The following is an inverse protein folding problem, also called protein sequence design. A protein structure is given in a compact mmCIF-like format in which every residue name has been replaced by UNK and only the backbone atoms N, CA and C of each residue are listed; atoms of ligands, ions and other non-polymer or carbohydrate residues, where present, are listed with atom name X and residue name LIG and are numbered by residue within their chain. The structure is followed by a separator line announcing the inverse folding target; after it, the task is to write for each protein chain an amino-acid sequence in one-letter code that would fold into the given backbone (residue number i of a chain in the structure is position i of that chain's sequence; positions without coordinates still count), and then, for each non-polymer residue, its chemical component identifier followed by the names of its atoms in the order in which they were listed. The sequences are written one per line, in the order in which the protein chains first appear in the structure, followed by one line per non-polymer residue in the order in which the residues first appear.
data_IF_269639559906
#
_entry.id   IF_269639559906
#
_cell.length_a   1.000
_cell.length_b   1.000
_cell.length_c   1.000
_cell.angle_alpha   90.00
_cell.angle_beta   90.00
_cell.angle_gamma   90.00
#
_symmetry.space_group_name_H-M   'P 1'
#
loop_
_entity.id
_entity.type
_entity.pdbx_description
1 polymer ?
#
# COMPACT_ATOMS: atom_id res chain seq x y z
N UNK A 1 5.28 6.72 8.33
CA UNK A 1 5.50 7.01 7.16
C UNK A 1 4.21 6.25 6.27
N UNK A 2 3.17 7.39 5.32
CA UNK A 2 2.42 6.90 4.60
C UNK A 2 3.03 6.62 2.93
N UNK A 3 2.95 5.91 1.76
CA UNK A 3 3.68 5.68 0.89
C UNK A 3 2.12 5.32 0.30
N UNK A 4 1.72 6.83 -0.74
CA UNK A 4 0.30 6.46 -1.34
C UNK A 4 -0.31 7.53 -2.36
N UNK A 5 -1.15 7.56 -2.73
CA UNK A 5 -1.78 8.88 -3.84
C UNK A 5 -2.35 9.35 -3.02
N UNK A 6 -2.98 10.75 -3.24
CA UNK A 6 -3.80 12.27 -3.03
C UNK A 6 -4.63 11.44 -2.72
N UNK A 7 -5.82 12.25 -1.98
CA UNK A 7 -7.30 12.18 -2.18
C UNK A 7 -7.39 13.83 -2.15
N UNK A 8 -7.65 14.37 -3.09
CA UNK A 8 -8.29 15.70 -3.02
C UNK A 8 -9.66 16.00 -2.37
N UNK A 9 -10.67 15.05 -2.08
CA UNK A 9 -11.71 15.22 -1.18
C UNK A 9 -11.32 14.83 0.34
N UNK A 10 -9.79 14.85 0.75
CA UNK A 10 -9.25 14.50 1.55
C UNK A 10 -9.79 13.27 2.94
N UNK A 11 -10.23 12.43 1.97
CA UNK A 11 -11.53 11.59 2.62
C UNK A 11 -10.34 10.22 2.75
N UNK A 12 -9.79 9.83 1.83
CA UNK A 12 -8.54 8.48 1.41
C UNK A 12 -7.21 8.74 1.55
N UNK A 13 -6.71 8.10 0.76
CA UNK A 13 -5.21 8.31 0.38
C UNK A 13 -4.28 8.94 1.43
N UNK A 14 -3.22 9.76 1.04
CA UNK A 14 -2.46 10.63 2.23
C UNK A 14 -3.19 11.43 2.93
N UNK A 15 -4.36 12.04 2.25
CA UNK A 15 -4.97 12.54 3.82
C UNK A 15 -5.51 11.81 5.16
N UNK A 16 -6.11 11.00 4.56
CA UNK A 16 -6.35 9.97 5.34
C UNK A 16 -5.91 9.58 6.45
N UNK A 17 -4.83 8.64 5.90
CA UNK A 17 -3.95 7.92 6.31
C UNK A 17 -2.80 9.49 7.55
N UNK A 18 -2.68 10.98 7.18
CA UNK A 18 -1.87 11.71 8.23
C UNK A 18 -3.45 12.01 9.42
N UNK A 19 -4.51 11.78 8.79
CA UNK A 19 -5.49 12.49 9.92
C UNK A 19 -5.30 11.46 10.83
N UNK A 20 -5.18 10.21 10.75
CA UNK A 20 -5.32 9.11 10.84
C UNK A 20 -4.05 8.64 12.09
N UNK A 21 -2.76 9.08 11.52
CA UNK A 21 -1.53 9.13 12.46
C UNK A 21 -1.48 10.34 13.25
N UNK A 22 -2.37 11.70 13.05
CA UNK A 22 -2.38 12.54 14.22
C UNK A 22 -3.04 12.50 15.16
N UNK A 23 -4.45 11.44 14.65
CA UNK A 23 -5.48 11.04 15.83
C UNK A 23 -4.78 10.09 16.98
N UNK A 24 -3.80 9.50 16.33
CA UNK A 24 -3.18 8.19 17.07
C UNK A 24 -2.00 8.77 18.17
N UNK A 25 -1.67 9.74 17.87
CA UNK A 25 -0.64 10.61 18.51
C UNK A 25 0.52 10.93 17.77
N UNK A 26 0.52 10.22 16.29
CA UNK A 26 2.09 10.02 15.90
C UNK A 26 2.64 11.29 14.90
N UNK A 27 3.57 11.67 14.66
CA UNK A 27 4.04 12.01 13.60
C UNK A 27 3.89 11.37 12.40
N UNK A 28 3.38 12.24 11.44
CA UNK A 28 2.40 11.68 9.76
C UNK A 28 4.05 12.29 8.73
N UNK A 29 4.93 11.34 8.16
CA UNK A 29 5.49 11.46 7.43
C UNK A 29 4.74 10.92 5.76
N UNK A 30 5.51 11.53 4.54
CA UNK A 30 4.48 10.84 3.60
C UNK A 30 5.65 10.64 2.27
N UNK A 31 5.30 9.73 1.07
CA UNK A 31 5.70 9.81 0.21
C UNK A 31 4.90 9.72 -1.02
N UNK A 32 4.18 10.39 -2.25
CA UNK A 32 3.32 10.86 -2.81
C UNK A 32 3.95 9.49 -4.21
N UNK A 33 3.31 8.80 -4.45
CA UNK A 33 2.92 7.55 -5.23
C UNK A 33 2.02 8.03 -6.65
N UNK A 34 0.92 8.94 -6.46
CA UNK A 34 0.35 9.90 -7.68
C UNK A 34 -0.46 10.92 -7.09
N UNK A 35 -0.67 11.56 -7.65
CA UNK A 35 -1.96 12.76 -7.70
C UNK A 35 -3.14 12.45 -8.28
N UNK A 36 -4.54 12.05 -7.38
CA UNK A 36 -5.79 11.80 -8.32
C UNK A 36 -6.12 13.30 -8.06
N UNK A 37 -7.20 13.24 -9.47
CA UNK A 37 -8.28 14.07 -9.21
C UNK A 37 -9.25 13.42 -9.05
N UNK A 38 -9.82 13.30 -7.69
CA UNK A 38 -10.88 12.58 -7.16
C UNK A 38 -11.93 13.50 -6.20
N UNK A 39 -13.21 13.43 -5.98
CA UNK A 39 -13.64 13.99 -5.19
C UNK A 39 -14.69 12.41 -4.27
N UNK A 40 -16.04 12.77 -3.83
CA UNK A 40 -16.67 11.55 -3.45
C UNK A 40 -17.34 10.81 -4.39
N UNK A 41 -17.39 11.53 -5.42
CA UNK A 41 -18.41 10.98 -6.35
C UNK A 41 -17.63 9.83 -7.78
N UNK A 42 -15.72 10.16 -7.25
CA UNK A 42 -14.93 9.19 -8.13
C UNK A 42 -14.03 9.78 -8.61
N UNK A 43 -13.26 9.16 -9.21
CA UNK A 43 -11.66 9.33 -9.87
C UNK A 43 -11.95 9.84 -11.23
N UNK A 44 -11.41 11.20 -11.66
CA UNK A 44 -11.38 11.67 -12.93
C UNK A 44 -10.20 11.21 -13.61
N UNK A 45 -8.92 11.53 -13.11
CA UNK A 45 -7.97 11.08 -13.62
C UNK A 45 -6.68 10.67 -12.68
N UNK A 46 -5.73 10.36 -12.97
CA UNK A 46 -4.62 9.74 -11.74
C UNK A 46 -3.13 10.24 -12.89
N UNK A 47 -2.24 11.27 -12.02
CA UNK A 47 -1.27 12.07 -12.61
C UNK A 47 0.02 10.86 -11.13
N UNK A 48 0.62 9.45 -12.21
CA UNK A 48 1.75 8.86 -11.82
C UNK A 48 2.72 9.69 -11.35
N UNK A 49 3.63 9.82 -10.26
CA UNK A 49 4.82 10.21 -9.88
C UNK A 49 5.92 9.42 -10.59
N UNK A 50 6.97 10.02 -11.07
CA UNK A 50 7.86 9.08 -11.64
C UNK A 50 8.50 8.26 -10.10
N UNK A 51 8.88 6.61 -10.55
CA UNK A 51 9.27 5.54 -9.96
C UNK A 51 10.58 6.17 -8.75
N UNK A 52 11.24 7.25 -9.10
CA UNK A 52 12.73 7.49 -8.47
C UNK A 52 12.23 8.69 -7.64
N UNK A 53 11.06 9.16 -7.96
CA UNK A 53 10.60 10.41 -7.05
C UNK A 53 10.49 9.84 -6.21
N UNK A 54 9.73 8.72 -6.52
CA UNK A 54 8.82 8.15 -5.21
C UNK A 54 9.98 7.30 -4.17
N UNK A 55 10.72 6.93 -5.04
CA UNK A 55 12.21 6.14 -3.89
C UNK A 55 12.95 7.56 -3.44
N UNK A 56 13.07 8.53 -4.06
CA UNK A 56 14.02 9.79 -3.05
C UNK A 56 13.46 10.24 -2.36
N UNK A 57 12.03 10.29 -2.76
CA UNK A 57 11.03 11.09 -0.94
C UNK A 57 10.87 9.96 0.13
N UNK A 58 11.20 8.63 -0.07
CA UNK A 58 11.18 7.86 0.98
C UNK A 58 12.47 7.73 1.61
N UNK A 59 13.85 7.66 0.77
CA UNK A 59 15.42 8.31 1.63
C UNK A 59 15.76 9.04 2.04
N UNK A 60 15.06 10.15 1.16
CA UNK A 60 14.91 11.63 1.96
C UNK A 60 14.76 11.86 3.16
N UNK A 61 13.31 11.27 3.99
CA UNK A 61 12.54 11.10 5.28
C UNK A 61 13.59 10.25 5.78
N UNK A 62 13.61 8.84 5.22
CA UNK A 62 14.33 7.86 6.37
C UNK A 62 15.74 8.25 7.00
N UNK A 63 16.43 8.64 5.73
CA UNK A 63 17.55 9.35 6.11
C UNK A 63 17.72 9.72 7.28
N UNK A 64 17.21 11.24 7.07
CA UNK A 64 17.22 12.45 7.81
C UNK A 64 16.00 12.17 9.50
N UNK A 65 15.03 12.06 9.17
CA UNK A 65 13.93 11.82 10.32
C UNK A 65 13.92 10.52 11.12
N UNK A 66 14.25 9.68 10.50
CA UNK A 66 14.14 7.90 10.48
C UNK A 66 12.37 7.95 10.56
N UNK A 67 12.17 6.51 10.59
CA UNK A 67 11.19 5.88 10.53
C UNK A 67 10.87 4.50 11.94
N UNK A 68 9.92 5.10 12.55
CA UNK A 68 9.14 3.77 13.57
C UNK A 68 7.87 2.87 12.68
N UNK A 69 7.43 3.17 11.56
CA UNK A 69 6.13 2.63 10.65
C UNK A 69 6.36 2.93 9.67
N UNK A 70 6.41 2.05 8.57
CA UNK A 70 5.50 2.57 7.47
C UNK A 70 4.33 1.58 6.75
N UNK A 71 2.99 2.61 6.05
CA UNK A 71 2.52 1.83 5.22
C UNK A 71 2.36 1.78 3.43
N UNK A 72 1.86 1.15 3.02
CA UNK A 72 1.34 1.54 1.74
C UNK A 72 -0.31 1.45 1.82
N UNK A 73 -0.47 2.59 0.47
CA UNK A 73 -1.98 2.59 -0.01
C UNK A 73 -2.08 2.51 -1.43
N UNK A 74 -2.67 2.88 -1.94
CA UNK A 74 -2.69 2.81 -3.83
C UNK A 74 -0.90 3.69 -4.36
N UNK A 75 -0.84 2.38 -5.34
CA UNK A 75 1.02 2.68 -5.56
C UNK A 75 0.59 2.75 -7.35
N UNK A 76 -0.37 2.71 -7.73
CA UNK A 76 -0.43 3.48 -9.10
C UNK A 76 -0.17 2.26 -10.54
N UNK A 77 0.91 1.64 -10.12
CA UNK A 77 1.99 1.15 -11.07
C UNK A 77 2.70 0.49 -10.81
N UNK A 78 3.12 -0.71 -11.61
CA UNK A 78 4.33 -2.18 -11.14
C UNK A 78 5.70 -1.47 -11.16
N UNK A 79 6.30 -0.31 -12.08
CA UNK A 79 6.95 0.25 -11.61
C UNK A 79 7.53 1.06 -10.14
N UNK A 80 6.67 1.62 -9.98
CA UNK A 80 6.40 2.40 -8.43
C UNK A 80 6.36 1.37 -7.48
N UNK A 81 5.59 0.09 -7.20
CA UNK A 81 5.36 -0.59 -6.58
C UNK A 81 7.05 -1.67 -6.16
N UNK A 82 8.11 -1.69 -7.36
CA UNK A 82 9.33 -2.05 -7.58
C UNK A 82 10.26 -1.09 -6.80
N UNK A 83 9.90 0.26 -6.82
CA UNK A 83 10.77 1.33 -6.45
C UNK A 83 10.51 1.67 -5.01
N UNK A 84 9.41 1.68 -4.53
CA UNK A 84 8.93 1.52 -3.26
C UNK A 84 9.89 0.22 -2.50
N UNK A 85 9.31 -1.10 -3.00
CA UNK A 85 10.12 -1.90 -2.12
C UNK A 85 11.65 -2.05 -2.06
N UNK A 86 12.18 -1.46 -3.43
CA UNK A 86 13.75 -1.29 -3.17
C UNK A 86 13.99 -0.22 -2.23
N UNK A 87 13.35 0.71 -2.18
CA UNK A 87 13.84 1.96 -1.19
C UNK A 87 13.42 1.24 -0.11
N UNK A 88 12.52 0.72 0.01
CA UNK A 88 12.27 -0.16 1.85
C UNK A 88 13.27 -0.60 2.26
N UNK A 89 13.94 -1.43 1.27
CA UNK A 89 14.45 -2.85 1.48
C UNK A 89 16.10 -2.06 1.69
N UNK A 90 16.48 -0.98 1.20
CA UNK A 90 17.29 0.35 0.87
C UNK A 90 17.79 0.93 2.48
N UNK A 91 16.52 1.13 3.38
CA UNK A 91 15.74 2.15 4.23
C UNK A 91 15.62 1.36 5.49
N UNK A 92 15.85 -0.27 5.23
CA UNK A 92 15.73 -0.99 6.61
C UNK A 92 13.94 -0.83 6.80
N UNK A 93 12.96 -0.47 5.95
CA UNK A 93 11.82 -0.93 6.26
C UNK A 93 11.17 -2.05 5.91
N UNK A 94 10.49 -3.21 6.50
CA UNK A 94 10.05 -4.23 6.19
C UNK A 94 10.16 -5.21 7.47
N UNK A 95 9.53 -6.58 6.86
CA UNK A 95 9.19 -7.57 8.31
C UNK A 95 11.23 -8.16 8.18
N UNK A 96 10.98 -7.92 9.58
CA UNK A 96 12.35 -8.54 9.76
C UNK A 96 13.38 -7.26 10.20
N UNK A 97 13.04 -5.78 9.43
CA UNK A 97 13.99 -4.97 9.69
C UNK A 97 13.74 -4.24 10.99
N UNK A 98 14.07 -3.02 10.95
CA UNK A 98 14.20 -2.12 12.29
C UNK A 98 12.60 -1.05 12.33
N UNK A 99 12.17 -0.63 10.68
CA UNK A 99 10.91 -0.43 10.88
C UNK A 99 9.97 -0.98 10.03
N UNK A 100 8.75 -2.01 10.76
CA UNK A 100 7.56 -2.41 10.22
C UNK A 100 7.15 -1.34 9.10
N UNK A 101 6.43 -2.51 8.29
CA UNK A 101 5.67 -2.07 6.84
C UNK A 101 4.16 -2.83 6.86
N UNK A 102 3.50 -2.08 6.84
CA UNK A 102 1.51 -2.43 6.70
C UNK A 102 1.27 -1.93 5.27
N UNK A 103 1.05 -3.35 4.85
CA UNK A 103 0.64 -3.10 3.10
C UNK A 103 -0.88 -3.13 2.81
N UNK A 104 -1.32 -2.11 2.38
CA UNK A 104 -2.80 -1.83 2.07
C UNK A 104 -2.84 -1.80 0.54
N UNK A 105 -3.06 -3.11 -0.20
CA UNK A 105 -3.43 -3.21 -1.51
C UNK A 105 -4.18 -3.29 -2.30
N UNK A 106 -4.34 -1.69 -2.28
CA UNK A 106 -5.14 -0.79 -2.69
C UNK A 106 -5.62 -1.11 -4.16
N UNK A 107 -6.00 -1.99 -4.35
CA UNK A 107 -6.61 -3.14 -6.11
C UNK A 107 -7.37 -2.79 -6.61
N UNK A 108 -8.70 -2.59 -5.73
CA UNK A 108 -10.46 -2.07 -6.21
C UNK A 108 -10.85 -0.68 -5.60
N UNK A 109 -11.67 -0.42 -6.66
CA UNK A 109 -11.99 0.75 -6.52
C UNK A 109 -13.32 0.84 -4.69
N UNK A 110 -13.52 1.85 -4.28
CA UNK A 110 -14.57 1.20 -3.35
C UNK A 110 -15.93 0.58 -3.64
N UNK A 111 -15.92 0.39 -4.84
CA UNK A 111 -17.11 0.07 -5.51
C UNK A 111 -16.72 -1.47 -6.11
N UNK A 112 -15.42 -2.01 -5.58
CA UNK A 112 -15.07 -3.27 -5.94
C UNK A 112 -14.30 -3.44 -7.66
N UNK A 113 -14.26 -1.72 -8.38
CA UNK A 113 -13.77 -2.51 -9.69
C UNK A 113 -12.05 -2.15 -9.43
N UNK A 114 -11.40 -2.98 -10.23
CA UNK A 114 -10.45 -3.32 -11.06
C UNK A 114 -9.57 -1.95 -10.91
N UNK A 115 -8.96 -1.66 -10.05
CA UNK A 115 -8.05 -0.07 -10.52
C UNK A 115 -6.50 0.09 -11.01
N UNK A 116 -6.17 -1.75 -10.77
CA UNK A 116 -4.63 -1.43 -11.08
C UNK A 116 -4.43 -2.86 -12.28
N UNK A 117 -3.94 -2.95 -13.24
CA UNK A 117 -3.28 -3.50 -14.15
C UNK A 117 -2.78 -5.42 -13.71
N UNK A 118 -3.27 -6.26 -14.27
CA UNK A 118 -2.93 -7.72 -13.71
C UNK A 118 -1.28 -7.66 -13.28
N UNK A 119 -0.22 -6.69 -14.15
CA UNK A 119 0.77 -6.66 -13.60
C UNK A 119 1.12 -6.02 -12.48
N UNK A 120 0.22 -5.02 -11.72
CA UNK A 120 0.65 -4.27 -10.50
C UNK A 120 0.12 -5.64 -9.20
N UNK A 121 -1.13 -6.34 -9.53
CA UNK A 121 -1.53 -7.12 -8.83
C UNK A 121 -0.40 -8.26 -8.84
N UNK A 122 0.74 -8.47 -9.92
CA UNK A 122 1.89 -9.57 -9.61
C UNK A 122 2.69 -9.19 -8.60
N UNK A 123 3.17 -7.64 -8.85
CA UNK A 123 4.02 -7.22 -7.88
C UNK A 123 3.74 -6.69 -6.65
N UNK A 124 2.58 -7.01 -6.72
CA UNK A 124 1.91 -6.90 -4.78
C UNK A 124 2.74 -8.13 -4.28
N UNK A 125 2.17 -9.09 -5.31
CA UNK A 125 2.40 -10.65 -4.51
C UNK A 125 3.87 -11.51 -4.61
N UNK A 126 4.40 -10.50 -5.70
CA UNK A 126 5.89 -11.37 -5.75
C UNK A 126 6.91 -10.48 -5.05
N UNK A 127 7.06 -9.19 -5.09
CA UNK A 127 7.41 -8.23 -4.21
C UNK A 127 7.21 -7.61 -3.32
N UNK A 128 5.95 -6.94 -3.12
CA UNK A 128 5.58 -5.90 -1.86
C UNK A 128 5.66 -7.32 -0.81
N UNK A 129 4.90 -8.26 -0.95
CA UNK A 129 4.19 -8.90 0.19
C UNK A 129 5.28 -9.75 1.03
N UNK A 130 6.58 -10.06 0.07
CA UNK A 130 7.08 -10.95 1.42
C UNK A 130 8.12 -9.99 2.22
N UNK A 131 7.66 -8.32 1.76
CA UNK A 131 8.52 -7.56 2.65
C UNK A 131 7.62 -7.05 3.84
N UNK A 132 6.27 -7.49 3.66
CA UNK A 132 4.98 -7.12 4.45
C UNK A 132 5.11 -7.42 6.26
N UNK A 133 5.12 -6.78 7.03
CA UNK A 133 5.10 -7.06 8.47
C UNK A 133 3.13 -7.62 8.57
N UNK A 134 2.81 -6.72 8.28
CA UNK A 134 1.11 -7.15 7.71
C UNK A 134 0.53 -6.78 6.52
N UNK A 135 -0.02 -7.36 5.74
CA UNK A 135 -0.97 -7.16 4.49
C UNK A 135 -2.91 -7.08 5.20
N UNK A 136 -3.18 -6.09 4.53
CA UNK A 136 -4.61 -6.15 5.23
C UNK A 136 -5.23 -5.87 4.00
N UNK A 137 -6.08 -6.75 2.84
CA UNK A 137 -6.84 -6.48 2.14
C UNK A 137 -8.78 -6.56 2.83
N UNK A 138 -8.95 -6.00 1.79
CA UNK A 138 -10.55 -6.19 1.83
C UNK A 138 -10.77 -7.18 0.72
N UNK A 139 -12.14 -7.40 1.03
CA UNK A 139 -13.00 -9.29 0.34
C UNK A 139 -12.65 -9.02 -1.80
N UNK A 140 -12.86 -7.79 -1.81
CA UNK A 140 -12.75 -7.64 -3.51
C UNK A 140 -10.79 -7.64 -3.64
N UNK A 141 -10.74 -7.61 -2.87
CA UNK A 141 -8.59 -7.41 -2.78
C UNK A 141 -8.14 -8.57 -2.65
N UNK A 142 -8.67 -9.68 -1.47
CA UNK A 142 -8.70 -11.24 -1.79
C UNK A 142 -9.21 -11.90 -3.19
N UNK A 143 -10.30 -11.62 -3.51
CA UNK A 143 -10.47 -12.11 -5.03
C UNK A 143 -9.68 -11.36 -5.78
N UNK A 144 -9.41 -10.69 -6.07
CA UNK A 144 -8.00 -10.04 -6.94
C UNK A 144 -6.87 -10.62 -6.95
N UNK A 145 -6.77 -10.97 -5.66
CA UNK A 145 -5.17 -11.01 -5.42
C UNK A 145 -5.12 -12.84 -5.33
N UNK A 146 -6.14 -13.28 -5.14
CA UNK A 146 -5.72 -14.83 -4.71
C UNK A 146 -6.81 -15.47 -5.25
N UNK A 147 -7.95 -15.09 -6.01
CA UNK A 147 -8.87 -15.93 -6.74
C UNK A 147 -9.77 -16.10 -5.85
N UNK A 148 -9.76 -15.85 -4.53
CA UNK A 148 -11.00 -16.56 -3.50
C UNK A 148 -11.92 -15.83 -3.39
N UNK A 149 -13.15 -15.74 -3.57
CA UNK A 149 -14.53 -15.29 -2.92
C UNK A 149 -15.25 -15.88 -1.97
N UNK A 150 -14.93 -14.98 -1.23
CA UNK A 150 -15.15 -15.04 0.01
C UNK A 150 -16.62 -14.90 0.86
N UNK A 151 -17.41 -15.99 1.36
CA UNK A 151 -18.99 -15.91 1.32
C UNK A 151 -18.84 -16.04 3.03
N UNK A 152 -18.06 -16.72 3.84
CA UNK A 152 -18.28 -17.67 5.11
C UNK A 152 -16.95 -17.72 5.74
N UNK A 153 -16.93 -17.75 7.15
CA UNK A 153 -15.74 -17.60 7.90
C UNK A 153 -14.37 -18.82 7.29
N UNK A 154 -15.15 -20.11 6.87
CA UNK A 154 -13.99 -21.00 6.22
C UNK A 154 -13.46 -20.34 5.04
N UNK A 155 -13.99 -20.19 4.30
CA UNK A 155 -13.30 -18.97 3.01
C UNK A 155 -12.52 -17.91 3.10
N UNK A 156 -13.01 -17.15 4.38
CA UNK A 156 -12.01 -16.25 5.19
C UNK A 156 -10.63 -16.72 5.88
N UNK A 157 -10.48 -17.90 6.34
CA UNK A 157 -9.66 -18.33 6.98
C UNK A 157 -8.23 -18.98 5.78
N UNK A 158 -8.96 -19.60 4.72
CA UNK A 158 -8.86 -20.10 3.92
C UNK A 158 -8.11 -19.49 2.90
N UNK A 159 -8.62 -17.94 2.71
CA UNK A 159 -7.66 -16.97 1.86
C UNK A 159 -7.22 -16.40 2.58
N UNK A 160 -6.83 -15.99 3.91
CA UNK A 160 -5.49 -15.39 4.86
C UNK A 160 -4.45 -16.51 4.61
N UNK A 161 -4.77 -18.24 5.18
CA UNK A 161 -3.59 -18.67 4.55
C UNK A 161 -2.99 -18.61 3.43
N UNK A 162 -3.67 -18.85 2.25
CA UNK A 162 -3.57 -17.99 0.73
C UNK A 162 -2.53 -17.06 0.69
N UNK A 163 -2.71 -16.22 1.24
CA UNK A 163 -2.31 -14.59 1.31
C UNK A 163 -0.86 -14.49 2.06
N UNK A 164 -0.88 -14.99 3.43
CA UNK A 164 0.06 -15.55 4.56
C UNK A 164 1.30 -16.44 3.66
N UNK A 165 0.71 -17.26 2.68
CA UNK A 165 1.24 -18.13 1.74
C UNK A 165 2.66 -17.39 0.75
N UNK A 166 1.93 -15.98 0.77
CA UNK A 166 2.73 -15.11 -0.38
C UNK A 166 4.17 -14.31 0.70
N UNK A 167 4.21 -14.73 1.55
CA UNK A 167 4.79 -14.17 2.49
C UNK A 167 5.01 -13.20 3.36
N UNK A 168 4.10 -11.98 3.50
CA UNK A 168 3.61 -11.44 4.95
C UNK A 168 3.76 -11.68 5.91
N UNK A 169 4.35 -11.22 6.88
CA UNK A 169 4.05 -12.00 8.55
C UNK A 169 2.59 -12.13 9.15
N UNK A 170 1.75 -11.52 8.87
CA UNK A 170 0.55 -11.34 9.12
C UNK A 170 -0.30 -10.76 8.20
N UNK A 171 -1.70 -11.47 8.08
CA UNK A 171 -2.52 -10.96 7.47
C UNK A 171 -4.34 -10.89 8.24
#
# INVERSE_FOLDING_TARGET
MTIAGTDSGGGAGIAADLRTFAACGVHGCLAVCAVTVQNSVGVSWVHPIPPETVAAQIASVAGDIGLDAAKTGMLATAEIIEAVAQACDENGIGVGQRTPLVVDPVAASMHGDQLLADSALEKFRTVLFPRATVVAPNLDEVRLLVGIDVHDRTAQYEAAKVLHGLGPRYV
#
